data_IF_455816284847
#
_entry.id   IF_455816284847
#
_cell.length_a   1.000
_cell.length_b   1.000
_cell.length_c   1.000
_cell.angle_alpha   90.00
_cell.angle_beta   90.00
_cell.angle_gamma   90.00
#
_symmetry.space_group_name_H-M   'P 1'
#
loop_
_entity.id
_entity.type
_entity.pdbx_description
1 polymer ?
#
# COMPACT_ATOMS: atom_id res chain seq x y z
N UNK A 1 4.45 -41.35 -5.55
CA UNK A 1 3.03 -40.08 -5.44
C UNK A 1 2.95 -39.28 -4.59
N UNK A 2 3.49 -39.91 -2.93
CA UNK A 2 2.98 -39.01 -2.09
C UNK A 2 4.10 -37.90 -1.53
N UNK A 3 5.50 -38.12 -1.81
CA UNK A 3 6.33 -36.87 -1.81
C UNK A 3 5.86 -35.62 -1.34
N UNK A 4 5.65 -34.79 -2.83
CA UNK A 4 5.26 -33.71 -3.07
C UNK A 4 4.08 -33.38 -2.69
N UNK A 5 3.17 -33.99 -1.97
CA UNK A 5 2.01 -33.48 -1.15
C UNK A 5 2.80 -33.22 0.49
N UNK A 6 3.84 -34.33 0.60
CA UNK A 6 4.40 -33.51 1.83
C UNK A 6 5.25 -32.87 2.25
N UNK A 7 5.86 -32.35 1.38
CA UNK A 7 6.77 -31.28 0.85
C UNK A 7 5.65 -30.15 0.74
N UNK A 8 4.37 -30.18 0.20
CA UNK A 8 3.42 -29.24 0.11
C UNK A 8 2.83 -28.67 1.68
N UNK A 9 2.59 -29.34 2.15
CA UNK A 9 1.97 -29.67 3.47
C UNK A 9 3.19 -29.10 4.21
N UNK A 10 4.09 -29.22 4.48
CA UNK A 10 5.17 -28.57 4.96
C UNK A 10 5.30 -27.35 5.31
N UNK A 11 5.49 -26.91 4.00
CA UNK A 11 5.29 -25.26 3.55
C UNK A 11 4.33 -24.57 4.03
N UNK A 12 3.25 -25.11 4.05
CA UNK A 12 1.83 -24.52 4.09
C UNK A 12 2.14 -24.65 6.02
N UNK A 13 2.38 -25.44 6.48
CA UNK A 13 2.51 -25.78 8.34
C UNK A 13 2.97 -24.63 8.68
N UNK A 14 4.53 -24.21 7.83
CA UNK A 14 5.61 -23.52 8.56
C UNK A 14 5.08 -21.65 7.65
N UNK A 15 4.35 -21.81 6.64
CA UNK A 15 3.81 -20.69 6.51
C UNK A 15 2.62 -19.80 7.76
N UNK A 16 2.20 -20.89 7.53
CA UNK A 16 1.06 -21.12 9.03
C UNK A 16 1.63 -20.70 10.75
N UNK A 17 2.55 -20.98 10.56
CA UNK A 17 3.11 -21.29 12.11
C UNK A 17 3.73 -20.02 12.11
N UNK A 18 4.52 -19.56 11.28
CA UNK A 18 4.80 -17.80 10.88
C UNK A 18 4.46 -16.53 10.80
N UNK A 19 3.09 -16.96 9.94
CA UNK A 19 1.79 -16.00 10.07
C UNK A 19 1.44 -15.84 11.75
N UNK A 20 0.64 -17.00 12.39
CA UNK A 20 0.55 -16.66 13.91
C UNK A 20 1.56 -15.53 14.59
N UNK A 21 3.13 -16.22 14.49
CA UNK A 21 4.34 -15.48 15.19
C UNK A 21 4.62 -14.11 14.34
N UNK A 22 3.99 -13.32 13.34
CA UNK A 22 4.18 -12.15 13.15
C UNK A 22 2.96 -11.35 13.82
N UNK A 23 1.80 -11.55 14.10
CA UNK A 23 0.62 -10.73 14.67
C UNK A 23 1.91 -9.71 15.46
N UNK A 24 2.22 -9.94 16.57
CA UNK A 24 2.45 -9.22 17.45
C UNK A 24 3.40 -8.58 17.15
N UNK A 25 4.24 -8.94 16.00
CA UNK A 25 5.55 -8.62 15.37
C UNK A 25 4.77 -6.85 14.52
N UNK A 26 3.81 -7.38 13.82
CA UNK A 26 2.80 -6.63 13.15
C UNK A 26 2.25 -5.92 13.49
N UNK A 27 1.63 -5.74 14.90
CA UNK A 27 1.51 -4.73 15.90
C UNK A 27 2.43 -3.70 15.95
N UNK A 28 3.46 -4.28 16.02
CA UNK A 28 4.71 -3.58 16.82
C UNK A 28 5.21 -2.51 15.67
N UNK A 29 4.95 -2.82 14.79
CA UNK A 29 5.60 -2.32 13.43
C UNK A 29 4.47 -1.18 13.20
N UNK A 30 3.31 -1.49 12.93
CA UNK A 30 2.22 -0.62 12.85
C UNK A 30 2.34 1.19 14.01
N UNK A 31 2.78 0.33 15.01
CA UNK A 31 2.79 1.30 16.57
C UNK A 31 4.30 2.39 16.12
N UNK A 32 5.31 1.63 15.55
CA UNK A 32 6.39 2.64 15.42
C UNK A 32 5.94 3.15 13.89
N UNK A 33 5.88 2.69 12.64
CA UNK A 33 5.49 3.23 11.30
C UNK A 33 3.92 4.50 11.82
N UNK A 34 3.21 4.17 12.61
CA UNK A 34 1.91 5.35 12.88
C UNK A 34 3.00 6.51 12.76
N UNK A 35 3.64 6.88 13.50
CA UNK A 35 4.27 8.24 13.59
C UNK A 35 5.27 8.85 12.50
N UNK A 36 5.83 8.40 11.88
CA UNK A 36 6.28 8.31 10.50
C UNK A 36 5.61 8.54 9.27
N UNK A 37 4.48 7.84 9.52
CA UNK A 37 3.67 7.55 7.95
C UNK A 37 2.39 9.06 8.34
N UNK A 38 1.94 9.60 9.71
CA UNK A 38 1.24 10.72 9.77
C UNK A 38 2.06 12.22 9.40
N UNK A 39 2.99 12.03 9.80
CA UNK A 39 4.20 13.14 9.71
C UNK A 39 4.15 12.89 7.79
N UNK A 40 4.49 11.82 7.54
CA UNK A 40 4.67 12.04 5.61
C UNK A 40 3.26 12.42 5.38
N UNK A 41 2.45 12.06 5.59
CA UNK A 41 0.67 12.58 5.36
C UNK A 41 0.98 13.56 5.23
N UNK A 42 1.04 14.02 6.40
CA UNK A 42 0.81 16.00 6.59
C UNK A 42 1.55 16.51 5.43
N UNK A 43 2.99 16.10 5.53
CA UNK A 43 3.98 16.73 4.52
C UNK A 43 2.96 16.55 2.67
N UNK A 44 2.44 15.29 2.28
CA UNK A 44 2.31 15.22 1.24
C UNK A 44 0.55 15.29 0.94
N UNK A 45 0.10 16.19 2.26
CA UNK A 45 -1.02 16.39 2.03
C UNK A 45 -2.08 15.06 1.75
N UNK A 46 -2.07 13.91 2.75
CA UNK A 46 -2.58 13.12 2.40
C UNK A 46 -4.15 13.22 3.78
N UNK A 47 -5.11 12.51 3.50
CA UNK A 47 -5.98 12.43 4.28
C UNK A 47 -5.61 11.39 5.44
N UNK A 48 -6.42 11.74 6.65
CA UNK A 48 -6.16 10.49 8.03
C UNK A 48 -6.29 9.36 7.50
N UNK A 49 -7.58 8.83 6.84
CA UNK A 49 -7.95 7.75 5.95
C UNK A 49 -7.48 6.78 5.20
N UNK A 50 -6.51 8.04 4.34
CA UNK A 50 -5.45 7.33 2.96
C UNK A 50 -4.06 6.76 4.05
N UNK A 51 -3.68 7.88 5.49
CA UNK A 51 -2.91 7.30 5.82
C UNK A 51 -2.85 6.01 6.46
N UNK A 52 -4.57 5.98 7.00
CA UNK A 52 -4.67 4.77 8.14
C UNK A 52 -4.69 3.31 7.07
N UNK A 53 -5.12 3.53 5.81
CA UNK A 53 -4.86 2.86 4.91
C UNK A 53 -3.42 2.22 4.54
N UNK A 54 -3.11 3.33 3.95
CA UNK A 54 -1.32 2.67 4.21
C UNK A 54 -0.42 1.98 5.55
N UNK A 55 -0.92 2.19 6.87
CA UNK A 55 -0.93 1.52 7.92
C UNK A 55 -1.22 -0.32 7.93
N UNK A 56 -2.55 0.00 7.39
CA UNK A 56 -3.60 -1.76 7.59
C UNK A 56 -3.06 -2.70 6.18
N UNK A 57 -2.77 -1.56 5.39
CA UNK A 57 -2.15 -2.82 4.34
C UNK A 57 -0.38 -3.10 4.26
N UNK A 58 -0.35 -2.58 5.47
CA UNK A 58 0.91 -3.97 5.90
C UNK A 58 0.48 -4.96 6.64
N UNK A 59 -0.22 -4.89 6.79
CA UNK A 59 -0.62 -6.34 7.26
C UNK A 59 -1.53 -7.03 6.37
N UNK A 60 -2.93 -6.55 5.46
CA UNK A 60 -3.57 -6.85 4.62
C UNK A 60 -4.21 -5.86 3.67
N UNK A 61 -3.87 -6.01 2.20
CA UNK A 61 -5.20 -4.84 1.56
C UNK A 61 -6.36 -5.12 1.79
N UNK A 62 -7.31 -5.81 2.24
CA UNK A 62 -8.67 -6.22 2.14
C UNK A 62 -9.16 -5.02 2.73
N UNK A 63 -8.78 -5.00 4.18
CA UNK A 63 -9.36 -3.90 5.08
C UNK A 63 -9.00 -2.38 4.47
N UNK A 64 -8.30 -2.05 3.15
CA UNK A 64 -7.77 -0.76 2.99
C UNK A 64 -9.10 -0.55 1.75
N UNK A 65 -9.54 -1.89 0.75
CA UNK A 65 -10.15 -1.84 -0.48
C UNK A 65 -11.54 -1.26 0.03
N UNK A 66 -12.05 -1.45 1.53
CA UNK A 66 -13.16 -0.73 2.32
C UNK A 66 -13.44 0.58 2.90
N UNK A 67 -11.71 0.92 2.82
CA UNK A 67 -11.86 2.75 3.38
C UNK A 67 -11.38 3.35 2.11
N UNK A 68 -11.02 3.23 0.90
CA UNK A 68 -11.14 3.78 -0.50
C UNK A 68 -12.17 4.40 -0.73
N UNK A 69 -13.40 3.84 -0.34
CA UNK A 69 -14.76 5.16 -0.56
C UNK A 69 -14.73 6.33 0.40
N UNK A 70 -13.45 6.35 1.12
CA UNK A 70 -13.92 7.63 2.59
C UNK A 70 -12.58 8.37 2.05
N UNK A 71 -11.66 7.83 0.97
CA UNK A 71 -10.42 8.60 1.04
C UNK A 71 -10.38 9.65 -0.38
N UNK A 72 -9.72 11.10 -0.03
CA UNK A 72 -9.64 11.58 -0.97
C UNK A 72 -9.00 11.21 -2.44
N UNK A 73 -9.12 11.52 -3.61
CA UNK A 73 -8.56 10.66 -4.84
C UNK A 73 -7.30 10.71 -5.04
N UNK A 74 -6.92 11.73 -4.30
CA UNK A 74 -4.96 11.29 -4.24
C UNK A 74 -4.81 10.40 -3.09
N UNK A 75 -5.45 10.33 -2.02
CA UNK A 75 -5.41 9.26 -1.31
C UNK A 75 -5.34 8.33 -1.80
N UNK A 76 -6.50 7.84 -2.79
CA UNK A 76 -6.74 6.68 -3.45
C UNK A 76 -5.90 5.91 -4.53
N UNK A 77 -4.79 7.15 -5.03
CA UNK A 77 -4.10 6.61 -6.16
C UNK A 77 -2.89 6.41 -5.26
N UNK A 78 -2.30 7.06 -4.08
CA UNK A 78 -1.36 6.64 -3.42
C UNK A 78 -1.49 5.64 -2.63
N UNK A 79 -2.48 5.47 -2.32
CA UNK A 79 -2.71 3.68 -0.99
C UNK A 79 -2.92 2.39 -2.24
N UNK A 80 -3.24 2.96 -3.60
CA UNK A 80 -3.22 1.73 -4.86
C UNK A 80 -1.39 1.42 -4.91
N UNK A 81 -1.03 2.41 -5.01
CA UNK A 81 0.41 2.25 -4.96
C UNK A 81 1.12 1.59 -4.71
N UNK A 82 0.81 2.12 -3.14
CA UNK A 82 1.56 1.45 -2.02
C UNK A 82 1.17 -0.01 -1.35
N UNK A 83 -0.53 -0.30 -1.81
CA UNK A 83 -0.70 -1.94 -1.33
C UNK A 83 -0.26 -3.20 -2.17
N UNK A 84 0.04 -2.40 -4.03
CA UNK A 84 1.00 -3.44 -4.70
C UNK A 84 1.92 -3.58 -4.06
N UNK A 85 2.97 -2.79 -4.02
CA UNK A 85 4.49 -2.68 -3.16
C UNK A 85 4.65 -2.83 -1.91
N UNK A 86 3.80 -2.90 -0.89
CA UNK A 86 4.03 -3.16 0.35
C UNK A 86 2.83 -4.24 1.15
N UNK A 87 2.08 -4.63 0.43
CA UNK A 87 0.65 -5.42 1.24
C UNK A 87 1.38 -6.83 1.41
N UNK A 88 1.26 -7.41 1.99
CA UNK A 88 1.62 -8.83 2.47
C UNK A 88 3.59 -8.85 2.69
N UNK A 89 3.86 -7.63 2.87
CA UNK A 89 5.23 -7.87 3.10
C UNK A 89 5.65 -8.72 4.61
N UNK A 90 5.21 -8.20 5.13
CA UNK A 90 5.07 -9.00 7.35
C UNK A 90 3.74 -9.99 7.05
N UNK A 91 3.27 -10.47 6.00
CA UNK A 91 2.24 -11.41 5.88
C UNK A 91 2.68 -12.25 5.12
N UNK A 92 2.10 -13.15 4.11
CA UNK A 92 1.95 -14.06 3.42
C UNK A 92 3.15 -14.27 2.69
N UNK A 93 3.76 -12.72 1.89
CA UNK A 93 5.18 -12.70 1.31
C UNK A 93 6.20 -13.82 2.20
N UNK A 94 6.04 -12.80 3.52
CA UNK A 94 7.16 -13.27 4.23
C UNK A 94 7.47 -14.60 5.12
N UNK A 95 6.14 -15.39 5.03
CA UNK A 95 6.13 -16.46 5.41
C UNK A 95 6.73 -17.42 3.67
N UNK A 96 6.17 -17.51 2.91
CA UNK A 96 6.80 -17.82 1.65
C UNK A 96 8.34 -18.03 1.32
N UNK A 97 8.63 -16.31 1.66
CA UNK A 97 10.18 -15.99 1.33
C UNK A 97 11.04 -16.84 2.60
N UNK A 98 10.51 -17.58 3.84
CA UNK A 98 11.34 -18.02 4.80
C UNK A 98 11.15 -19.48 4.65
N UNK A 99 9.74 -19.47 4.02
CA UNK A 99 9.46 -21.42 3.41
C UNK A 99 10.62 -21.75 2.00
N UNK A 100 11.13 -20.82 1.86
CA UNK A 100 12.00 -21.51 0.93
C UNK A 100 13.35 -20.91 0.92
N UNK A 101 14.00 -20.48 1.77
CA UNK A 101 15.27 -20.10 2.72
C UNK A 101 15.37 -18.97 3.15
N UNK A 102 16.25 -19.13 3.86
CA UNK A 102 17.00 -17.66 5.09
C UNK A 102 17.52 -16.98 4.49
N UNK A 103 18.15 -17.55 3.83
CA UNK A 103 19.39 -16.35 2.75
C UNK A 103 18.30 -15.68 1.83
N UNK A 104 16.97 -15.42 1.59
CA UNK A 104 16.28 -14.75 0.31
C UNK A 104 15.73 -13.80 1.42
N UNK A 105 15.69 -13.10 2.57
CA UNK A 105 15.09 -12.46 3.69
C UNK A 105 15.54 -11.15 3.41
N UNK A 106 16.92 -10.79 3.47
CA UNK A 106 17.78 -9.78 3.16
C UNK A 106 17.12 -9.04 2.01
N UNK A 107 17.49 -9.94 1.03
CA UNK A 107 17.55 -9.35 -0.39
C UNK A 107 15.87 -8.91 -0.78
N UNK A 108 14.84 -9.83 -0.44
CA UNK A 108 13.72 -9.50 0.23
C UNK A 108 13.06 -8.29 0.86
N UNK A 109 13.58 -8.21 1.38
CA UNK A 109 13.04 -6.85 2.76
C UNK A 109 13.80 -5.56 2.06
N UNK A 110 15.23 -5.53 1.62
CA UNK A 110 15.78 -4.28 0.98
C UNK A 110 15.32 -4.19 -0.21
N UNK A 111 14.52 -4.89 -1.35
CA UNK A 111 14.32 -5.00 -2.65
C UNK A 111 12.91 -4.28 -1.92
N UNK A 112 11.83 -4.95 -0.98
CA UNK A 112 10.53 -4.46 -0.86
C UNK A 112 10.43 -3.00 -0.33
N UNK A 113 11.55 -2.69 0.67
CA UNK A 113 11.86 -1.55 0.88
C UNK A 113 11.87 -0.11 -0.07
N UNK A 114 13.18 -0.41 -0.82
CA UNK A 114 13.12 0.03 -2.45
C UNK A 114 12.37 0.54 -3.73
N UNK A 115 11.52 -0.78 -3.33
CA UNK A 115 9.68 -0.30 -4.36
C UNK A 115 9.15 0.46 -4.08
N UNK A 116 8.84 0.18 -2.69
CA UNK A 116 7.95 1.03 -1.76
C UNK A 116 8.58 2.53 -1.86
N UNK A 117 9.76 2.74 -1.35
CA UNK A 117 10.12 4.39 -1.77
C UNK A 117 9.89 4.82 -3.05
N UNK A 118 10.11 4.04 -4.11
CA UNK A 118 10.19 4.45 -5.52
C UNK A 118 8.25 4.59 -6.11
N UNK A 119 7.84 3.67 -5.72
CA UNK A 119 6.36 3.45 -5.69
C UNK A 119 5.57 4.75 -5.05
N UNK A 120 5.87 5.09 -4.02
CA UNK A 120 5.61 6.30 -3.32
C UNK A 120 5.99 7.80 -4.03
N UNK A 121 7.12 7.52 -4.51
CA UNK A 121 7.62 8.58 -5.13
C UNK A 121 6.76 9.08 -6.30
N UNK A 122 6.60 8.05 -7.45
CA UNK A 122 6.01 7.75 -8.57
C UNK A 122 4.57 8.29 -8.17
N UNK A 123 3.81 7.82 -7.73
CA UNK A 123 2.62 7.78 -7.15
C UNK A 123 2.12 9.34 -7.03
N UNK A 124 3.02 9.54 -6.14
CA UNK A 124 2.97 11.50 -5.54
C UNK A 124 2.98 12.10 -6.86
N UNK A 125 3.87 11.98 -7.78
CA UNK A 125 3.89 12.57 -9.01
C UNK A 125 2.85 12.53 -10.21
N UNK A 126 2.54 10.89 -10.05
CA UNK A 126 1.09 11.06 -10.75
C UNK A 126 -0.13 11.32 -10.48
N UNK A 127 -0.11 11.77 -8.78
CA UNK A 127 -0.96 12.28 -8.18
C UNK A 127 -1.79 13.66 -8.56
N UNK A 128 -0.13 14.46 -8.73
CA UNK A 128 -0.16 16.03 -8.58
C UNK A 128 -0.76 16.25 -10.15
N UNK A 129 -0.02 15.22 -11.14
CA UNK A 129 -0.37 15.43 -12.32
C UNK A 129 -2.20 15.20 -12.84
N UNK A 130 -2.52 14.35 -11.95
CA UNK A 130 -4.13 14.39 -12.09
C UNK A 130 -5.23 15.52 -11.49
N UNK A 131 -4.33 16.09 -10.78
CA UNK A 131 -4.87 16.92 -9.50
C UNK A 131 -5.30 18.44 -10.62
N UNK A 132 -4.08 18.38 -11.13
CA UNK A 132 -3.70 19.42 -11.92
C UNK A 132 -4.52 19.10 -13.55
N UNK A 133 -4.84 18.74 -13.94
CA UNK A 133 -5.69 18.15 -15.23
C UNK A 133 -7.49 18.62 -14.84
N UNK A 134 -7.15 17.80 -13.60
CA UNK A 134 -8.82 18.13 -13.24
C UNK A 134 -9.09 19.45 -13.20
N UNK A 135 -8.14 20.29 -12.60
CA UNK A 135 -8.46 21.66 -12.18
C UNK A 135 -8.55 22.52 -13.39
N UNK A 136 -7.55 21.95 -14.45
CA UNK A 136 -7.74 22.83 -15.68
C UNK A 136 -9.09 22.32 -16.30
N UNK A 137 -9.47 21.16 -16.32
CA UNK A 137 -11.05 21.08 -17.37
C UNK A 137 -12.01 21.77 -16.47
N UNK A 138 -11.86 21.38 -15.33
CA UNK A 138 -13.09 22.24 -14.31
C UNK A 138 -12.97 23.66 -14.88
N UNK A 139 -11.93 24.24 -14.75
CA UNK A 139 -12.05 26.09 -15.62
C UNK A 139 -12.39 25.85 -16.86
N UNK A 140 -12.18 25.17 -18.02
CA UNK A 140 -12.67 25.10 -19.03
C UNK A 140 -13.67 24.65 -19.36
N UNK A 141 -14.66 23.89 -18.33
CA UNK A 141 -16.18 23.72 -18.32
C UNK A 141 -16.46 24.84 -17.93
N UNK A 142 -16.24 25.94 -16.92
CA UNK A 142 -16.49 27.09 -16.16
C UNK A 142 -16.75 27.93 -17.06
N UNK A 143 -15.41 28.43 -17.87
CA UNK A 143 -15.47 29.58 -18.93
C UNK A 143 -16.75 29.40 -20.36
N UNK A 144 -16.54 27.78 -20.67
CA UNK A 144 -17.65 27.48 -21.46
C UNK A 144 -19.38 27.62 -21.10
N UNK A 145 -19.44 27.70 -20.17
CA UNK A 145 -20.51 27.52 -19.56
C UNK A 145 -21.14 29.33 -19.33
N UNK A 146 -20.26 30.30 -19.14
CA UNK A 146 -20.10 31.43 -18.93
C UNK A 146 -20.50 32.00 -20.11
N UNK A 147 -19.93 31.64 -21.28
CA UNK A 147 -19.59 31.65 -22.59
C UNK A 147 -21.22 31.74 -23.12
N UNK A 148 -21.56 30.70 -22.85
CA UNK A 148 -23.21 29.76 -23.61
C UNK A 148 -24.09 30.74 -22.96
N UNK A 149 -23.72 31.89 -21.79
CA UNK A 149 -25.12 32.28 -21.11
C UNK A 149 -24.88 34.05 -21.51
N UNK A 150 -24.31 34.13 -22.41
CA UNK A 150 -23.87 35.42 -23.00
C UNK A 150 -24.40 35.67 -24.23
N UNK A 151 -24.87 34.47 -25.06
CA UNK A 151 -25.64 34.37 -26.50
C UNK A 151 -27.17 33.75 -26.60
#
# INVERSE_FOLDING_TARGET
GMEPLMDSMQVVCQITITLIGMFPVLELFTRILKNPLNRLGDKVGLDVTSVSGMIFSLASSVPVFSLMKNMTKKGIIVNTAWIVLVSGMFGSQLGLVLGIGDGLLMPYMIGKLAAAAVGVAVSLVAARAYERETVADGHKAVTKQAHKSYV
#
